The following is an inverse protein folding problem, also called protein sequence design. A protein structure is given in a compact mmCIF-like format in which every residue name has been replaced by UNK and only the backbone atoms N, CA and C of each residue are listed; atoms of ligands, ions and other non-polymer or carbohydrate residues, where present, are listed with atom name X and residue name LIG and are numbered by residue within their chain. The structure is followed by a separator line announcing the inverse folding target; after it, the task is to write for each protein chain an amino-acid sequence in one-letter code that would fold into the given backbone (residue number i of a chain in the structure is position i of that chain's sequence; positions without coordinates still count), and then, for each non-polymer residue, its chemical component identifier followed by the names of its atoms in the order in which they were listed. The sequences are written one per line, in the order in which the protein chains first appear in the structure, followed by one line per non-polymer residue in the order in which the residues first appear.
data_IF_634068968504
#
_entry.id   IF_634068968504
#
_cell.length_a   1.000
_cell.length_b   1.000
_cell.length_c   1.000
_cell.angle_alpha   90.00
_cell.angle_beta   90.00
_cell.angle_gamma   90.00
#
_symmetry.space_group_name_H-M   'P 1'
#
loop_
_entity.id
_entity.type
_entity.pdbx_description
1 polymer ?
#
# COMPACT_ATOMS: atom_id res chain seq x y z
N UNK A 1 -30.89 -9.41 21.25
CA UNK A 1 -29.93 -8.77 21.64
C UNK A 1 -28.54 -9.30 20.71
N UNK A 2 -28.43 -8.59 19.78
CA UNK A 2 -27.15 -8.78 18.47
C UNK A 2 -26.10 -8.30 19.43
N UNK A 3 -25.14 -9.07 19.72
CA UNK A 3 -23.98 -9.44 20.53
C UNK A 3 -23.43 -8.55 19.31
N UNK A 4 -22.61 -7.30 19.52
CA UNK A 4 -21.42 -6.67 18.68
C UNK A 4 -20.60 -7.58 19.18
N UNK A 5 -19.11 -8.74 18.31
CA UNK A 5 -18.69 -8.80 18.72
C UNK A 5 -17.39 -7.96 18.28
N UNK A 6 -15.95 -7.54 18.70
CA UNK A 6 -15.40 -6.92 18.55
C UNK A 6 -15.07 -6.95 17.19
N UNK A 7 -14.41 -6.66 15.91
CA UNK A 7 -14.10 -7.16 14.99
C UNK A 7 -12.50 -7.23 14.92
N UNK A 8 -11.57 -8.38 15.58
CA UNK A 8 -10.36 -8.78 15.74
C UNK A 8 -9.86 -8.43 14.95
N UNK A 9 -9.09 -7.24 14.59
CA UNK A 9 -8.23 -7.01 13.17
C UNK A 9 -6.99 -7.28 13.42
N UNK A 10 -6.65 -8.81 13.45
CA UNK A 10 -5.18 -9.02 13.21
C UNK A 10 -4.16 -8.03 12.49
N UNK A 11 -4.14 -6.78 12.43
CA UNK A 11 -3.18 -6.25 11.72
C UNK A 11 -1.98 -6.03 12.52
N UNK A 12 -1.46 -7.45 12.05
CA UNK A 12 0.69 -7.34 13.07
C UNK A 12 0.79 -5.93 12.74
N UNK A 13 1.23 -5.23 13.64
CA UNK A 13 2.15 -3.68 13.45
C UNK A 13 2.95 -4.08 12.63
N UNK A 14 3.00 -3.62 11.68
CA UNK A 14 4.01 -3.23 10.82
C UNK A 14 4.54 -1.86 11.03
N UNK A 15 5.59 -1.64 11.94
CA UNK A 15 5.88 -0.14 11.87
C UNK A 15 7.19 -0.02 10.75
N UNK A 16 6.90 0.99 9.92
CA UNK A 16 7.31 1.66 9.24
C UNK A 16 7.65 2.73 9.08
N UNK A 17 8.64 3.02 9.58
CA UNK A 17 9.13 4.91 9.85
C UNK A 17 10.06 5.01 8.78
N UNK A 18 9.32 6.18 7.97
CA UNK A 18 9.82 6.78 6.95
C UNK A 18 10.71 7.59 7.28
N UNK A 19 12.34 7.43 7.32
CA UNK A 19 13.09 8.71 7.06
C UNK A 19 13.43 9.43 5.77
N UNK A 20 12.81 10.13 5.51
CA UNK A 20 13.33 10.79 4.15
C UNK A 20 14.70 11.66 4.18
N UNK A 21 15.55 10.75 4.52
CA UNK A 21 16.81 11.55 4.91
C UNK A 21 18.08 11.49 3.29
N UNK A 22 18.60 12.42 2.85
CA UNK A 22 19.44 12.80 1.65
C UNK A 22 20.99 11.32 1.88
N UNK A 23 20.99 11.39 0.13
CA UNK A 23 22.17 10.45 0.06
C UNK A 23 22.82 11.11 -1.43
N UNK A 24 23.59 11.96 -1.13
CA UNK A 24 24.60 12.27 -2.05
C UNK A 24 24.77 10.87 -2.90
N UNK A 25 25.12 11.37 -4.62
CA UNK A 25 26.11 10.99 -5.18
C UNK A 25 25.65 11.15 -6.69
N UNK A 26 26.23 11.31 -7.75
CA UNK A 26 26.40 11.39 -9.33
C UNK A 26 25.36 11.27 -10.29
N UNK A 27 25.08 12.95 -10.68
CA UNK A 27 24.32 13.45 -11.76
C UNK A 27 24.61 12.71 -13.27
N UNK A 28 23.76 11.87 -13.64
CA UNK A 28 23.20 12.04 -15.15
C UNK A 28 21.97 12.20 -15.27
N UNK A 29 21.19 13.29 -14.77
CA UNK A 29 19.70 13.64 -14.82
C UNK A 29 19.66 13.22 -16.42
N UNK A 30 18.58 12.32 -16.55
CA UNK A 30 17.83 12.11 -17.53
C UNK A 30 16.49 12.35 -16.89
N UNK A 31 15.88 13.64 -17.77
CA UNK A 31 14.54 14.27 -17.00
C UNK A 31 13.37 12.74 -17.54
N UNK A 32 12.34 12.62 -16.78
CA UNK A 32 11.85 11.69 -16.91
C UNK A 32 10.85 12.33 -18.31
N UNK A 33 10.66 11.06 -18.87
CA UNK A 33 9.68 11.22 -20.67
C UNK A 33 8.54 11.36 -20.06
N UNK A 34 8.12 12.84 -20.82
CA UNK A 34 6.86 13.11 -21.10
C UNK A 34 5.80 12.35 -20.84
N UNK A 35 5.58 11.41 -21.30
CA UNK A 35 4.70 9.97 -21.46
C UNK A 35 4.39 9.79 -20.42
N UNK A 36 5.51 9.87 -19.40
CA UNK A 36 5.35 9.02 -17.93
C UNK A 36 5.08 9.93 -16.79
N UNK A 37 4.96 11.16 -16.77
CA UNK A 37 4.39 12.45 -16.38
C UNK A 37 3.37 12.08 -15.09
N UNK A 38 2.19 11.97 -15.99
CA UNK A 38 0.64 11.47 -15.39
C UNK A 38 0.76 10.09 -14.63
N UNK A 39 1.46 9.08 -15.18
CA UNK A 39 1.76 8.05 -14.47
C UNK A 39 2.81 8.06 -12.95
N UNK A 40 3.70 8.59 -13.30
CA UNK A 40 4.51 9.01 -12.02
C UNK A 40 3.71 9.68 -11.04
N UNK A 41 2.43 10.81 -11.21
CA UNK A 41 1.52 11.47 -10.34
C UNK A 41 0.73 10.43 -9.66
N UNK A 42 -0.17 9.68 -10.98
CA UNK A 42 -0.78 8.33 -10.52
C UNK A 42 -0.33 7.71 -9.57
N UNK A 43 0.88 7.30 -9.76
CA UNK A 43 1.60 5.83 -8.73
C UNK A 43 2.13 6.58 -7.69
N UNK A 44 2.57 7.76 -7.18
CA UNK A 44 2.29 8.28 -6.39
C UNK A 44 1.34 8.65 -5.42
N UNK A 45 0.59 9.30 -6.15
CA UNK A 45 -1.03 9.55 -5.08
C UNK A 45 -1.40 7.63 -4.83
N UNK A 46 -1.70 6.70 -5.49
CA UNK A 46 -1.82 5.79 -4.79
C UNK A 46 -1.17 5.24 -4.13
N UNK A 47 0.12 4.95 -3.66
CA UNK A 47 0.97 4.89 -2.74
C UNK A 47 0.88 6.10 -1.66
N UNK A 48 0.21 6.72 -2.03
CA UNK A 48 -0.18 7.55 -0.88
C UNK A 48 -1.62 7.67 -0.19
N UNK A 49 -2.44 7.17 -0.90
CA UNK A 49 -4.02 5.94 -0.30
C UNK A 49 -3.70 5.33 0.44
N UNK A 50 -2.86 4.37 -0.19
CA UNK A 50 -2.48 3.16 0.59
C UNK A 50 -2.05 3.21 1.90
N UNK A 51 -1.28 4.34 2.31
CA UNK A 51 0.10 4.69 3.48
C UNK A 51 -1.48 5.28 4.01
N UNK A 52 -2.86 6.21 3.65
CA UNK A 52 -3.44 6.84 4.66
C UNK A 52 -4.33 5.78 4.87
N UNK A 53 -4.62 4.96 3.94
CA UNK A 53 -5.61 3.80 5.15
C UNK A 53 -5.05 2.70 5.88
N UNK A 54 -3.49 2.36 5.72
CA UNK A 54 -2.64 1.92 7.05
C UNK A 54 -2.72 2.60 8.46
N UNK A 55 -2.59 3.93 7.67
CA UNK A 55 -2.13 4.76 9.03
C UNK A 55 -3.32 5.07 9.95
N UNK A 56 -4.77 5.10 9.51
CA UNK A 56 -5.90 4.51 9.82
C UNK A 56 -6.10 3.41 10.41
N UNK A 57 -5.34 2.20 10.85
CA UNK A 57 -5.35 1.09 11.09
C UNK A 57 -4.57 0.83 12.45
N UNK A 58 -3.50 2.66 12.55
CA UNK A 58 -3.17 2.62 14.00
C UNK A 58 -3.90 2.67 14.95
N UNK A 59 -3.85 2.15 16.29
CA UNK A 59 -4.40 2.07 17.38
C UNK A 59 -4.14 3.86 18.10
N UNK A 60 -4.75 4.69 18.42
CA UNK A 60 -4.47 6.24 19.12
C UNK A 60 -3.37 6.12 19.76
N UNK A 61 -3.27 5.34 20.35
CA UNK A 61 -2.47 5.11 21.47
C UNK A 61 -0.59 5.05 20.84
N UNK A 62 -0.92 4.22 19.52
CA UNK A 62 0.60 3.88 19.23
C UNK A 62 0.80 2.48 19.79
N UNK A 63 0.05 1.46 20.81
CA UNK A 63 0.51 0.57 21.62
C UNK A 63 0.16 -1.03 20.34
N UNK A 64 -0.13 -0.55 19.53
CA UNK A 64 -0.19 -1.87 18.52
C UNK A 64 -0.70 -2.46 18.79
N UNK A 65 -1.98 -2.53 19.51
CA UNK A 65 -2.87 -3.64 20.63
C UNK A 65 -3.86 -3.06 19.63
N UNK A 66 -5.02 -4.07 19.22
CA UNK A 66 -6.00 -4.40 18.94
C UNK A 66 -7.33 -3.17 19.93
N UNK A 67 -7.80 -2.01 18.94
CA UNK A 67 -8.80 -1.44 19.17
C UNK A 67 -9.99 -1.49 18.71
N UNK A 68 -11.23 -1.04 19.48
CA UNK A 68 -12.71 -1.21 18.69
C UNK A 68 -12.12 0.19 16.91
N UNK A 69 -12.36 -0.66 16.49
CA UNK A 69 -12.39 0.57 15.26
C UNK A 69 -13.74 1.36 15.14
N UNK A 70 -13.66 2.77 15.15
CA UNK A 70 -15.03 3.70 14.56
C UNK A 70 -15.60 3.37 12.83
N UNK A 71 -16.63 2.75 13.19
CA UNK A 71 -17.37 2.76 11.38
C UNK A 71 -16.92 3.57 10.65
N UNK A 72 -16.59 4.81 11.01
CA UNK A 72 -16.34 5.85 10.52
C UNK A 72 -15.12 5.72 9.94
N UNK A 73 -14.39 5.61 10.64
CA UNK A 73 -12.70 5.36 10.26
C UNK A 73 -12.67 4.17 8.82
N UNK A 74 -13.12 3.27 9.73
CA UNK A 74 -13.32 1.86 8.79
C UNK A 74 -13.97 2.33 7.40
N UNK A 75 -14.64 2.53 7.02
CA UNK A 75 -15.29 3.24 5.90
C UNK A 75 -14.50 4.03 5.06
N UNK A 76 -13.47 5.26 5.90
CA UNK A 76 -12.75 5.37 4.97
C UNK A 76 -11.34 4.89 4.69
N UNK A 77 -11.05 4.23 5.33
CA UNK A 77 -10.46 2.38 4.70
C UNK A 77 -10.66 2.41 3.55
N UNK A 78 -11.82 1.73 3.84
CA UNK A 78 -12.43 1.12 2.43
C UNK A 78 -12.19 2.27 1.62
N UNK A 79 -12.97 3.36 1.56
CA UNK A 79 -12.99 4.46 0.82
C UNK A 79 -11.50 4.25 0.01
N UNK A 80 -10.41 4.65 0.36
CA UNK A 80 -8.99 4.98 0.45
C UNK A 80 -8.78 4.03 -0.43
N UNK A 81 -8.60 2.34 0.16
CA UNK A 81 -8.77 1.62 -0.67
C UNK A 81 -9.40 1.18 -2.02
N UNK A 82 -10.42 1.28 -1.73
CA UNK A 82 -10.84 1.28 -3.54
C UNK A 82 -10.30 2.32 -4.59
N UNK A 83 -10.50 3.77 -4.06
CA UNK A 83 -9.58 4.56 -4.78
C UNK A 83 -7.94 4.35 -5.44
N UNK A 84 -7.11 3.98 -4.51
CA UNK A 84 -5.83 3.52 -4.93
C UNK A 84 -6.24 2.19 -5.64
N UNK A 85 -6.50 1.47 -5.05
CA UNK A 85 -7.14 0.54 -6.33
C UNK A 85 -7.47 0.57 -7.92
N UNK A 86 -8.64 1.72 -7.39
CA UNK A 86 -8.74 1.84 -9.40
C UNK A 86 -8.09 2.91 -10.25
N UNK A 87 -7.26 3.79 -9.19
CA UNK A 87 -6.29 4.81 -9.71
C UNK A 87 -5.09 3.89 -10.28
N UNK A 88 -4.52 2.65 -9.93
CA UNK A 88 -3.21 1.75 -9.61
C UNK A 88 -3.85 1.21 -11.39
N UNK A 89 -4.99 0.83 -11.43
CA UNK A 89 -5.07 0.31 -12.81
C UNK A 89 -4.85 1.31 -14.16
N UNK A 90 -4.96 2.67 -13.65
CA UNK A 90 -4.50 3.54 -14.81
C UNK A 90 -3.16 4.00 -15.12
N UNK A 91 -2.08 3.52 -14.38
CA UNK A 91 -0.93 3.52 -14.74
C UNK A 91 -0.81 2.81 -15.42
N UNK A 92 0.30 2.97 -16.36
CA UNK A 92 0.66 1.95 -17.94
C UNK A 92 1.84 0.98 -17.39
N UNK A 93 1.66 -0.17 -18.16
CA UNK A 93 2.86 -1.09 -17.57
C UNK A 93 4.08 -0.98 -18.14
N UNK A 94 3.85 0.04 -19.50
CA UNK A 94 5.61 0.28 -19.97
C UNK A 94 6.07 1.46 -19.00
N UNK A 95 5.31 2.44 -17.94
CA UNK A 95 5.72 2.73 -16.97
C UNK A 95 6.71 2.18 -15.86
N UNK A 96 6.20 1.40 -15.17
CA UNK A 96 6.58 0.17 -14.15
C UNK A 96 7.53 -0.16 -14.80
N UNK A 97 7.47 -0.88 -16.13
CA UNK A 97 8.26 -1.36 -16.80
C UNK A 97 9.62 -0.75 -17.29
N UNK A 98 9.56 1.12 -17.21
CA UNK A 98 10.52 1.45 -17.37
C UNK A 98 11.55 2.10 -16.21
N UNK A 99 10.43 2.21 -14.75
CA UNK A 99 10.93 2.55 -14.05
C UNK A 99 12.06 1.40 -13.40
N UNK A 100 11.47 0.07 -13.62
CA UNK A 100 12.89 -0.77 -13.39
C UNK A 100 11.80 -2.37 -13.65
N UNK A 101 12.20 -3.19 -14.50
CA UNK A 101 12.25 -4.60 -14.93
C UNK A 101 10.70 -5.38 -14.29
N UNK A 102 11.06 -5.67 -13.14
CA UNK A 102 10.62 -6.00 -12.08
C UNK A 102 9.10 -5.83 -11.29
N UNK A 103 9.48 -3.97 -11.86
CA UNK A 103 8.28 -3.20 -10.85
C UNK A 103 6.89 -3.92 -11.09
N UNK A 104 6.62 -3.95 -12.51
CA UNK A 104 5.56 -3.96 -13.21
C UNK A 104 4.82 -5.56 -11.95
N UNK A 105 5.44 -6.32 -11.93
CA UNK A 105 5.24 -7.52 -11.61
C UNK A 105 5.02 -7.51 -9.60
N UNK A 106 6.08 -6.97 -9.39
CA UNK A 106 5.88 -6.38 -7.61
C UNK A 106 4.92 -5.29 -7.48
N UNK A 107 4.33 -4.55 -8.11
CA UNK A 107 3.31 -3.24 -7.95
C UNK A 107 2.19 -4.09 -8.32
N UNK A 108 1.98 -4.68 -9.44
CA UNK A 108 0.37 -5.43 -9.60
C UNK A 108 -0.04 -6.77 -8.67
N UNK A 109 1.17 -7.59 -8.83
CA UNK A 109 0.90 -9.07 -8.05
C UNK A 109 1.08 -9.19 -6.38
N UNK A 110 1.13 -8.19 -5.97
CA UNK A 110 2.00 -8.10 -4.57
C UNK A 110 1.32 -6.88 -4.11
N UNK A 111 1.28 -5.38 -4.30
CA UNK A 111 1.55 -4.60 -3.46
C UNK A 111 -0.28 -4.36 -3.89
N UNK A 112 -0.63 -3.89 -5.15
CA UNK A 112 -2.03 -3.54 -5.09
C UNK A 112 -3.29 -5.06 -4.76
N UNK A 113 -2.45 -6.16 -5.50
CA UNK A 113 -3.19 -7.32 -5.33
C UNK A 113 -3.43 -7.47 -3.56
N UNK A 114 -2.54 -7.37 -2.91
CA UNK A 114 -2.56 -7.10 -1.08
C UNK A 114 -3.75 -6.39 -0.89
N UNK A 115 -3.50 -5.33 -1.41
CA UNK A 115 -5.08 -4.52 -1.22
C UNK A 115 -6.48 -4.70 -1.75
N UNK A 116 -6.12 -5.21 -2.89
CA UNK A 116 -7.50 -5.83 -2.85
C UNK A 116 -8.24 -7.12 -2.33
N UNK A 117 -7.14 -7.86 -1.56
CA UNK A 117 -7.64 -9.25 -0.43
C UNK A 117 -8.00 -8.25 1.00
N UNK A 118 -7.27 -6.88 0.75
CA UNK A 118 -7.53 -6.57 2.37
C UNK A 118 -9.06 -5.90 2.06
N UNK A 119 -9.79 -5.64 1.20
CA UNK A 119 -10.41 -4.45 0.84
C UNK A 119 -11.72 -5.74 0.90
N UNK A 120 -11.00 -6.70 -0.01
CA UNK A 120 -12.64 -7.70 -0.05
C UNK A 120 -12.59 -8.50 1.42
N UNK A 121 -11.72 -8.45 2.02
CA UNK A 121 -11.44 -9.36 3.08
C UNK A 121 -12.43 -8.48 4.50
N UNK A 122 -12.06 -7.11 4.17
CA UNK A 122 -13.25 -5.64 5.07
C UNK A 122 -14.11 -6.39 4.50
N UNK A 123 -14.67 -6.50 3.16
CA UNK A 123 -16.11 -6.43 2.79
C UNK A 123 -16.91 -8.08 3.16
N UNK A 124 -16.30 -8.72 3.64
CA UNK A 124 -16.71 -10.16 4.23
C UNK A 124 -16.71 -10.40 5.50
N UNK A 125 -17.26 -11.92 6.16
CA UNK A 125 -17.38 -11.80 7.53
C UNK A 125 -16.03 -11.79 7.57
N UNK A 126 -15.97 -11.44 9.15
CA UNK A 126 -15.03 -10.72 10.34
C UNK A 126 -15.61 -11.34 11.39
N UNK A 127 -16.02 -12.30 11.83
CA UNK A 127 -16.54 -12.73 12.85
C UNK A 127 -15.25 -13.23 13.90
N UNK A 128 -14.86 -14.20 12.97
CA UNK A 128 -13.68 -15.36 13.85
C UNK A 128 -12.85 -15.03 13.35
N UNK A 129 -11.19 -15.58 13.73
CA UNK A 129 -10.01 -15.56 13.04
C UNK A 129 -9.92 -16.81 11.98
N UNK A 130 -10.61 -17.45 12.02
CA UNK A 130 -11.11 -18.50 10.63
C UNK A 130 -11.78 -17.54 9.67
N UNK A 131 -12.43 -16.96 9.88
CA UNK A 131 -13.38 -16.56 8.56
C UNK A 131 -12.23 -16.13 7.34
N UNK A 132 -13.64 -16.14 6.18
CA UNK A 132 -12.66 -15.74 5.39
C UNK A 132 -12.26 -14.25 5.07
N UNK A 133 -13.07 -13.44 5.81
CA UNK A 133 -12.45 -12.07 5.76
C UNK A 133 -11.20 -11.78 6.41
N UNK A 134 -10.97 -12.52 7.56
CA UNK A 134 -9.48 -12.59 8.63
C UNK A 134 -8.28 -13.78 7.88
N UNK A 135 -8.77 -14.58 6.86
CA UNK A 135 -7.65 -14.79 5.94
C UNK A 135 -6.98 -14.09 4.67
N UNK A 136 -8.28 -13.56 4.17
CA UNK A 136 -7.93 -12.85 2.63
C UNK A 136 -7.19 -11.38 3.41
N UNK A 137 -7.27 -10.59 4.77
CA UNK A 137 -6.42 -9.47 4.83
C UNK A 137 -5.16 -10.05 5.54
N UNK A 138 -4.92 -11.32 5.89
CA UNK A 138 -3.49 -11.81 6.31
C UNK A 138 -2.96 -12.48 4.65
N UNK A 139 -3.72 -12.88 4.06
CA UNK A 139 -3.15 -12.96 2.51
C UNK A 139 -2.44 -11.92 1.95
N UNK A 140 -3.17 -10.84 1.70
CA UNK A 140 -3.02 -9.45 1.43
C UNK A 140 -1.99 -8.77 2.17
N UNK A 141 -1.94 -9.11 3.42
CA UNK A 141 -1.04 -8.23 4.40
C UNK A 141 0.78 -9.08 4.08
N UNK A 142 0.50 -10.18 3.50
CA UNK A 142 1.63 -11.44 2.83
C UNK A 142 2.54 -11.02 1.43
N UNK A 143 1.31 -10.59 1.22
CA UNK A 143 1.88 -10.13 -0.60
C UNK A 143 2.46 -8.56 -0.08
N UNK A 144 2.25 -7.73 0.35
CA UNK A 144 2.37 -6.60 0.90
C UNK A 144 3.83 -6.51 1.57
N UNK A 145 4.03 -7.45 2.38
CA UNK A 145 5.40 -7.45 3.11
C UNK A 145 6.50 -8.03 2.23
N UNK A 146 6.15 -8.63 0.84
CA UNK A 146 6.70 -9.25 0.18
C UNK A 146 7.18 -8.19 -0.54
N UNK A 147 5.75 -7.69 -1.24
CA UNK A 147 6.60 -5.72 -2.03
C UNK A 147 7.52 -4.96 -1.26
N UNK A 148 7.43 -4.75 0.04
CA UNK A 148 7.58 -4.17 1.05
C UNK A 148 9.35 -4.55 0.35
N UNK A 149 9.69 -5.76 1.23
CA UNK A 149 11.28 -6.82 1.03
C UNK A 149 11.85 -6.09 -0.21
N UNK A 150 10.95 -6.40 -1.25
CA UNK A 150 11.74 -5.98 -2.37
C UNK A 150 11.80 -4.74 -3.09
N UNK A 151 10.52 -3.82 -2.13
CA UNK A 151 11.16 -2.22 -2.44
C UNK A 151 12.20 -1.56 -1.59
N UNK A 152 12.57 -2.31 -0.73
CA UNK A 152 13.51 -1.42 0.30
C UNK A 152 14.77 -1.88 -0.36
N UNK A 153 15.32 -2.57 -0.80
CA UNK A 153 16.21 -3.25 -2.30
C UNK A 153 16.36 -2.56 -3.39
N UNK A 154 15.35 -2.32 -3.84
CA UNK A 154 15.13 -1.06 -5.35
C UNK A 154 14.67 -0.09 -5.25
N UNK A 155 14.05 0.71 -4.41
CA UNK A 155 13.62 1.87 -4.05
C UNK A 155 14.37 2.55 -4.36
N UNK A 156 15.93 2.73 -4.34
CA UNK A 156 16.71 3.79 -5.02
C UNK A 156 16.82 4.17 -6.19
N UNK A 157 17.23 3.50 -6.87
CA UNK A 157 17.15 2.74 -8.36
C UNK A 157 15.72 3.35 -8.98
N UNK A 158 14.20 2.91 -8.54
CA UNK A 158 13.24 3.21 -8.89
C UNK A 158 13.32 5.03 -8.35
N UNK A 159 13.28 5.51 -7.41
CA UNK A 159 13.04 6.64 -7.09
C UNK A 159 13.73 8.04 -7.81
N UNK A 160 15.29 7.25 -8.22
CA UNK A 160 16.14 8.33 -8.85
C UNK A 160 15.58 8.24 -10.10
N UNK A 161 14.82 7.55 -10.69
CA UNK A 161 14.30 7.18 -12.10
C UNK A 161 13.11 7.97 -12.30
N UNK A 162 12.22 8.15 -11.46
CA UNK A 162 10.66 8.58 -11.52
C UNK A 162 10.93 9.90 -10.82
N UNK A 163 12.34 10.44 -9.88
CA UNK A 163 12.05 11.83 -10.01
C UNK A 163 14.12 11.97 -9.66
N UNK A 164 14.41 12.61 -10.90
CA UNK A 164 15.97 12.58 -11.26
C UNK A 164 16.18 14.04 -10.65
N UNK A 165 16.92 13.94 -9.69
CA UNK A 165 17.58 15.32 -9.66
C UNK A 165 17.81 16.63 -10.74
N UNK A 166 17.60 17.76 -10.70
CA UNK A 166 18.09 18.94 -11.92
C UNK A 166 19.59 18.96 -11.58
#
# INVERSE_FOLDING_TARGET
MKKFLPILLIIGAIIIGYSFLNTDKTNTATNLPEQYVDDRATFAQVKQLFNDAMDLTMPPDNSGKPFDMPKKQEDQIRSKLAEGISLSQKIDDSFLDYLHPDLKNNFRNKYVRGYELILDGLNSDTSDVNSIGVRKQIEGSNLIGEFNDWWDSNRDIITNKAYPED
#
